data_IF_320419906346
#
_entry.id   IF_320419906346
#
_cell.length_a   1.000
_cell.length_b   1.000
_cell.length_c   1.000
_cell.angle_alpha   90.00
_cell.angle_beta   90.00
_cell.angle_gamma   90.00
#
_symmetry.space_group_name_H-M   'P 1'
#
loop_
_entity.id
_entity.type
_entity.pdbx_description
1 polymer ?
#
# COMPACT_ATOMS: atom_id res chain seq x y z
N UNK A 1 -25.46 30.20 22.00
CA UNK A 1 -25.37 29.54 20.85
C UNK A 1 -26.22 30.81 19.97
N UNK A 2 -25.64 30.72 18.76
CA UNK A 2 -26.38 31.66 17.62
C UNK A 2 -27.82 31.37 17.71
N UNK A 3 -28.74 32.13 17.70
CA UNK A 3 -29.97 31.92 17.40
C UNK A 3 -30.52 31.54 15.88
N UNK A 4 -31.77 30.64 15.78
CA UNK A 4 -32.01 30.25 14.41
C UNK A 4 -32.99 31.57 14.07
N UNK A 5 -32.41 32.00 12.79
CA UNK A 5 -33.27 32.79 12.40
C UNK A 5 -34.12 32.87 10.70
N UNK A 6 -33.96 31.61 10.20
CA UNK A 6 -34.73 30.91 9.24
C UNK A 6 -35.52 29.82 9.34
N UNK A 7 -36.70 30.25 9.04
CA UNK A 7 -37.58 29.20 8.78
C UNK A 7 -37.83 28.34 7.42
N UNK A 8 -37.49 27.01 8.40
CA UNK A 8 -37.38 25.84 7.57
C UNK A 8 -38.70 24.71 7.72
N UNK A 9 -38.48 24.06 6.60
CA UNK A 9 -39.46 22.85 6.29
C UNK A 9 -39.32 21.73 7.30
N UNK A 10 -39.83 21.60 8.53
CA UNK A 10 -39.73 20.14 9.10
C UNK A 10 -40.67 19.38 8.83
N UNK A 11 -41.42 19.18 8.47
CA UNK A 11 -42.21 18.16 7.70
C UNK A 11 -43.12 18.56 6.39
N UNK A 12 -42.79 17.76 5.66
CA UNK A 12 -43.10 17.72 4.65
C UNK A 12 -45.22 17.37 4.48
N UNK A 13 -45.59 18.31 3.67
CA UNK A 13 -47.34 17.88 3.31
C UNK A 13 -47.41 16.06 3.24
N UNK A 14 -46.61 15.58 2.86
CA UNK A 14 -47.14 13.98 2.87
C UNK A 14 -46.86 13.27 4.17
N UNK A 15 -46.52 14.10 5.16
CA UNK A 15 -46.09 13.70 6.26
C UNK A 15 -44.89 13.31 7.09
N UNK A 16 -43.77 13.37 5.82
CA UNK A 16 -42.62 12.62 6.05
C UNK A 16 -41.81 13.79 6.40
N UNK A 17 -40.72 13.59 7.69
CA UNK A 17 -39.74 14.51 8.21
C UNK A 17 -38.83 14.88 7.38
N UNK A 18 -38.63 16.18 7.14
CA UNK A 18 -37.05 16.66 6.52
C UNK A 18 -36.04 16.15 8.19
N UNK A 19 -34.45 16.12 6.74
CA UNK A 19 -33.47 15.77 8.03
C UNK A 19 -33.20 16.67 9.08
N UNK A 20 -33.70 17.62 9.27
CA UNK A 20 -33.62 18.45 10.67
C UNK A 20 -34.36 18.30 11.60
N UNK A 21 -35.20 17.64 11.59
CA UNK A 21 -36.61 17.14 12.47
C UNK A 21 -36.27 15.24 12.82
N UNK A 22 -35.95 14.53 11.60
CA UNK A 22 -35.44 13.54 11.77
C UNK A 22 -34.66 13.49 12.24
N UNK A 23 -33.39 14.07 12.32
CA UNK A 23 -32.03 13.91 13.23
C UNK A 23 -32.05 14.00 14.51
N UNK A 24 -33.08 15.11 15.08
CA UNK A 24 -33.45 15.57 16.21
C UNK A 24 -34.06 14.18 17.39
N UNK A 25 -34.96 14.24 16.75
CA UNK A 25 -36.07 12.75 16.82
C UNK A 25 -34.97 11.57 17.00
N UNK A 26 -34.11 11.65 15.77
CA UNK A 26 -33.50 9.89 15.99
C UNK A 26 -32.67 9.78 17.00
N UNK A 27 -31.51 10.78 17.20
CA UNK A 27 -30.97 10.85 17.66
C UNK A 27 -31.17 10.68 19.28
N UNK A 28 -32.63 11.33 19.77
CA UNK A 28 -32.74 11.47 21.04
C UNK A 28 -32.97 10.17 21.31
N UNK A 29 -33.98 9.38 20.45
CA UNK A 29 -34.65 8.21 20.92
C UNK A 29 -33.53 6.97 20.97
N UNK A 30 -32.32 7.30 20.29
CA UNK A 30 -30.76 6.42 20.20
C UNK A 30 -29.87 6.73 21.20
N UNK A 31 -30.21 7.75 21.74
CA UNK A 31 -29.53 8.49 23.19
C UNK A 31 -28.23 8.83 22.38
N UNK A 32 -28.31 8.96 21.03
CA UNK A 32 -27.28 9.54 20.62
C UNK A 32 -26.12 11.27 21.92
N UNK A 33 -24.75 10.35 22.29
CA UNK A 33 -24.11 11.44 23.19
C UNK A 33 -23.40 12.49 22.69
N UNK A 34 -22.57 11.84 21.22
CA UNK A 34 -21.69 12.99 20.73
C UNK A 34 -22.37 12.75 19.17
N UNK A 35 -22.52 13.80 18.73
CA UNK A 35 -22.54 14.34 16.85
C UNK A 35 -21.57 14.48 16.50
N UNK A 36 -20.64 13.63 15.75
CA UNK A 36 -19.24 13.95 14.92
C UNK A 36 -19.70 14.03 13.90
N UNK A 37 -19.48 15.39 13.07
CA UNK A 37 -19.96 15.90 11.33
C UNK A 37 -18.99 16.59 11.05
N UNK A 38 -19.54 16.97 9.52
CA UNK A 38 -18.27 17.69 8.76
C UNK A 38 -18.80 19.31 9.11
N UNK A 39 -17.79 20.33 8.83
CA UNK A 39 -18.67 21.73 9.36
C UNK A 39 -19.02 22.25 8.49
N UNK A 40 -19.46 21.57 7.02
CA UNK A 40 -20.80 22.47 6.26
C UNK A 40 -22.32 22.45 7.21
N UNK A 41 -21.85 21.64 8.55
CA UNK A 41 -23.39 21.03 8.56
C UNK A 41 -23.46 22.47 10.07
N UNK A 42 -22.52 23.00 10.47
CA UNK A 42 -22.37 24.27 11.28
C UNK A 42 -23.63 25.24 10.89
N UNK A 43 -23.77 25.60 9.91
CA UNK A 43 -24.80 26.81 9.42
C UNK A 43 -26.87 26.08 9.85
N UNK A 44 -26.95 24.54 9.87
CA UNK A 44 -28.00 23.78 10.02
C UNK A 44 -28.11 24.18 11.71
N UNK A 45 -27.34 24.13 12.72
CA UNK A 45 -26.61 23.31 14.26
C UNK A 45 -27.53 24.82 15.11
N UNK A 46 -27.92 25.94 14.47
CA UNK A 46 -29.36 27.09 15.29
C UNK A 46 -30.85 25.57 15.35
N UNK A 47 -30.84 25.37 13.74
CA UNK A 47 -32.03 24.69 13.72
C UNK A 47 -32.39 23.52 14.60
N UNK A 48 -31.29 22.80 14.55
CA UNK A 48 -30.95 21.66 15.28
C UNK A 48 -31.12 22.00 17.37
N UNK A 49 -30.40 23.11 17.38
CA UNK A 49 -31.17 23.62 18.95
C UNK A 49 -31.98 23.53 19.45
N UNK A 50 -32.56 24.36 18.78
CA UNK A 50 -33.70 25.19 18.51
C UNK A 50 -34.80 23.83 18.87
N UNK A 51 -34.55 22.70 17.69
CA UNK A 51 -35.71 21.99 17.64
C UNK A 51 -35.32 21.04 19.02
N UNK A 52 -34.24 20.98 19.40
CA UNK A 52 -33.98 20.19 20.81
C UNK A 52 -34.82 20.97 22.27
N UNK A 53 -34.72 22.05 22.22
CA UNK A 53 -35.55 22.81 23.28
C UNK A 53 -36.74 23.08 22.99
N UNK A 54 -37.51 23.46 21.81
CA UNK A 54 -38.92 22.82 21.94
C UNK A 54 -38.80 22.15 21.89
N UNK A 55 -38.68 20.82 21.53
CA UNK A 55 -39.35 19.35 22.01
C UNK A 55 -39.23 19.02 23.66
N UNK A 56 -38.72 19.57 24.65
CA UNK A 56 -37.79 19.25 25.72
C UNK A 56 -37.01 18.58 25.87
N UNK A 57 -35.66 17.82 24.89
CA UNK A 57 -34.62 17.06 24.91
C UNK A 57 -33.75 17.38 24.66
N UNK A 58 -32.86 16.67 25.76
CA UNK A 58 -31.85 16.56 26.01
C UNK A 58 -30.93 16.74 24.66
N UNK A 59 -29.67 17.73 24.57
CA UNK A 59 -29.08 17.77 23.61
C UNK A 59 -27.72 16.61 23.03
N UNK A 60 -27.71 16.47 22.29
CA UNK A 60 -26.05 15.89 22.21
C UNK A 60 -24.79 16.95 22.70
N UNK A 61 -23.84 16.73 22.42
CA UNK A 61 -22.92 17.21 21.99
C UNK A 61 -22.47 17.41 20.82
N UNK A 62 -22.32 18.65 20.01
CA UNK A 62 -22.08 18.62 18.85
C UNK A 62 -20.58 18.99 18.26
N UNK A 63 -19.78 18.16 17.71
CA UNK A 63 -18.05 18.05 17.35
C UNK A 63 -18.67 18.07 16.07
N UNK A 64 -17.38 19.07 14.92
CA UNK A 64 -17.85 19.90 14.03
C UNK A 64 -15.77 19.57 13.63
N UNK A 65 -15.86 18.85 12.45
CA UNK A 65 -14.43 18.40 12.00
C UNK A 65 -14.82 19.26 10.61
N UNK A 66 -13.18 19.65 10.36
CA UNK A 66 -13.07 20.00 9.26
C UNK A 66 -13.06 19.45 7.28
N UNK A 67 -13.49 19.65 6.85
CA UNK A 67 -13.47 18.61 5.13
C UNK A 67 -12.45 18.39 4.78
N UNK A 68 -12.74 17.17 4.31
CA UNK A 68 -11.33 16.85 3.55
C UNK A 68 -10.93 17.79 2.51
N UNK A 69 -9.86 18.28 2.20
CA UNK A 69 -8.99 18.80 0.93
C UNK A 69 -8.34 18.19 0.19
N UNK A 70 -8.08 18.58 -1.11
CA UNK A 70 -6.78 17.82 -1.88
C UNK A 70 -6.55 19.05 -2.57
N UNK A 71 -5.22 18.68 -3.12
CA UNK A 71 -4.44 19.62 -3.74
C UNK A 71 -4.61 18.79 -5.40
N UNK A 72 -4.67 19.88 -5.75
CA UNK A 72 -5.31 20.33 -7.63
C UNK A 72 -4.72 21.36 -8.38
N UNK A 73 -3.77 21.11 -8.96
CA UNK A 73 -2.82 21.90 -9.48
C UNK A 73 -2.52 23.03 -8.42
N UNK A 74 -2.09 22.48 -7.59
CA UNK A 74 -1.30 23.54 -6.74
C UNK A 74 -2.81 23.99 -6.02
N UNK A 75 -3.82 23.97 -6.00
CA UNK A 75 -4.47 24.49 -4.97
C UNK A 75 -5.49 23.52 -4.28
N UNK A 76 -5.50 24.33 -3.06
CA UNK A 76 -6.88 23.59 -2.27
C UNK A 76 -7.90 23.41 -2.53
N UNK A 77 -8.83 22.19 -3.10
CA UNK A 77 -10.31 22.19 -2.83
C UNK A 77 -10.40 20.64 -2.22
N UNK A 78 -11.91 20.75 -2.37
CA UNK A 78 -12.69 19.45 -1.24
C UNK A 78 -12.89 18.98 -2.17
N UNK A 79 -12.65 17.62 -1.59
CA UNK A 79 -12.81 16.55 -2.07
C UNK A 79 -14.42 16.18 -2.83
N UNK A 80 -14.43 15.77 -3.83
CA UNK A 80 -16.07 15.48 -4.51
C UNK A 80 -16.33 14.09 -5.17
N UNK A 81 -17.15 13.27 -4.38
CA UNK A 81 -17.79 11.92 -5.09
C UNK A 81 -17.81 12.00 -6.97
N UNK A 82 -17.31 13.26 -7.45
CA UNK A 82 -17.95 12.87 -8.35
C UNK A 82 -16.19 12.58 -9.41
N UNK A 83 -15.52 13.00 -8.91
CA UNK A 83 -14.25 13.29 -9.53
C UNK A 83 -12.86 12.61 -8.47
N UNK A 84 -13.79 11.97 -7.42
CA UNK A 84 -12.52 11.49 -6.40
C UNK A 84 -12.81 10.25 -6.00
N UNK A 85 -12.32 9.27 -6.20
CA UNK A 85 -12.86 7.48 -6.18
C UNK A 85 -12.28 7.47 -4.90
N UNK A 86 -11.70 8.11 -4.24
CA UNK A 86 -11.01 7.96 -2.98
C UNK A 86 -12.23 8.25 -1.64
N UNK A 87 -12.87 9.02 -2.08
CA UNK A 87 -14.33 10.07 -1.47
C UNK A 87 -14.94 8.59 -0.92
N UNK A 88 -14.88 7.59 -1.77
CA UNK A 88 -15.78 6.55 -2.08
C UNK A 88 -15.22 5.36 -0.65
N UNK A 89 -15.79 4.45 0.22
CA UNK A 89 -14.92 3.45 0.98
C UNK A 89 -15.12 2.04 0.14
N UNK A 90 -15.53 2.23 -0.99
CA UNK A 90 -15.80 0.77 -2.13
C UNK A 90 -13.90 0.87 -3.02
N UNK A 91 -13.46 2.55 -2.99
CA UNK A 91 -12.22 2.11 -3.90
C UNK A 91 -11.48 1.42 -2.85
N UNK A 92 -11.33 1.96 -1.56
CA UNK A 92 -10.68 1.06 -0.67
C UNK A 92 -10.68 -0.46 -0.96
N UNK A 93 -11.90 -0.97 -0.79
CA UNK A 93 -12.05 -2.26 -0.82
C UNK A 93 -11.47 -3.07 -2.20
N UNK A 94 -12.09 -2.43 -3.31
CA UNK A 94 -11.60 -2.47 -4.61
C UNK A 94 -10.10 -2.95 -4.54
N UNK A 95 -9.72 -1.76 -4.42
CA UNK A 95 -7.77 -1.46 -4.63
C UNK A 95 -7.38 -2.65 -3.67
N UNK A 96 -8.05 -2.89 -2.24
CA UNK A 96 -7.39 -3.79 -1.47
C UNK A 96 -6.50 -2.94 -0.36
N UNK A 97 -6.76 -1.82 -0.23
CA UNK A 97 -6.23 -1.19 0.90
C UNK A 97 -7.01 -1.93 2.19
N UNK A 98 -5.47 -2.53 3.19
CA UNK A 98 -6.02 -3.38 4.58
C UNK A 98 -6.78 -2.10 5.55
N UNK A 99 -8.01 -2.79 6.06
CA UNK A 99 -8.73 -2.21 6.59
C UNK A 99 -8.02 -1.23 7.93
N UNK A 100 -7.19 -2.06 8.52
CA UNK A 100 -5.91 -1.15 9.62
C UNK A 100 -5.59 0.01 9.34
N UNK A 101 -5.32 -0.26 7.89
CA UNK A 101 -4.20 0.98 7.11
C UNK A 101 -4.80 1.76 6.84
N UNK A 102 -6.00 1.59 6.41
CA UNK A 102 -7.21 3.01 6.32
C UNK A 102 -7.76 3.58 7.70
N UNK A 103 -7.71 3.18 8.51
CA UNK A 103 -8.17 3.42 9.75
C UNK A 103 -6.58 4.44 10.61
N UNK A 104 -5.65 3.49 10.43
CA UNK A 104 -4.45 4.38 10.74
C UNK A 104 -4.43 6.01 9.66
N UNK A 105 -4.59 5.83 8.70
CA UNK A 105 -4.56 6.92 8.01
C UNK A 105 -5.62 8.15 8.52
N UNK A 106 -6.84 7.60 8.62
CA UNK A 106 -7.76 8.55 9.18
C UNK A 106 -7.36 8.90 10.59
N UNK A 107 -6.98 8.66 11.00
CA UNK A 107 -6.41 8.74 12.68
C UNK A 107 -5.35 9.92 12.61
N UNK A 108 -4.70 9.59 11.56
CA UNK A 108 -3.65 10.28 10.84
C UNK A 108 -3.76 11.67 10.77
N UNK A 109 -5.12 12.28 9.63
CA UNK A 109 -5.28 13.53 9.37
C UNK A 109 -6.39 13.86 10.03
N UNK A 110 -7.32 12.87 10.98
CA UNK A 110 -8.38 13.79 12.12
C UNK A 110 -7.75 14.04 13.55
N UNK A 111 -6.41 13.90 14.02
CA UNK A 111 -5.86 13.68 15.24
C UNK A 111 -4.78 13.91 15.48
N UNK A 112 -4.51 15.27 15.67
CA UNK A 112 -3.15 15.68 15.42
C UNK A 112 -1.81 15.15 16.06
N UNK A 113 -2.48 14.56 17.19
CA UNK A 113 -1.12 13.81 18.40
C UNK A 113 -0.86 12.20 17.90
N UNK A 114 -1.50 11.37 17.04
CA UNK A 114 -1.84 10.43 16.27
C UNK A 114 -0.47 9.44 15.98
N UNK A 115 -0.08 10.44 14.72
CA UNK A 115 1.38 10.18 14.34
C UNK A 115 2.92 10.18 15.37
N UNK A 116 2.75 10.79 16.24
CA UNK A 116 3.58 10.86 17.36
C UNK A 116 3.37 9.74 18.32
N UNK A 117 1.79 9.59 18.73
CA UNK A 117 1.77 8.21 19.36
C UNK A 117 2.27 6.86 19.06
N UNK A 118 1.73 6.93 17.44
CA UNK A 118 2.28 6.01 16.87
C UNK A 118 4.15 5.55 16.49
N UNK A 119 4.58 6.39 16.37
CA UNK A 119 6.37 6.43 16.41
C UNK A 119 6.49 6.12 17.99
N UNK A 120 6.21 6.50 19.32
CA UNK A 120 6.14 6.02 20.01
C UNK A 120 5.83 4.31 20.64
N UNK A 121 4.88 3.92 19.93
CA UNK A 121 4.19 3.03 19.93
C UNK A 121 3.91 1.70 18.91
N UNK A 122 5.22 1.76 18.21
CA UNK A 122 5.05 1.08 16.53
C UNK A 122 3.89 -0.10 16.93
N UNK A 123 4.52 -1.18 17.75
CA UNK A 123 3.84 -2.11 18.03
C UNK A 123 2.78 -2.31 18.73
N UNK A 124 1.78 -1.45 19.36
CA UNK A 124 0.48 -1.36 19.69
C UNK A 124 -0.36 -1.20 19.18
N UNK A 125 -1.14 -2.31 19.37
CA UNK A 125 -2.84 -1.76 18.83
C UNK A 125 -3.49 -0.78 18.28
N UNK A 126 -4.13 -0.76 17.55
CA UNK A 126 -4.58 0.75 17.38
C UNK A 126 -5.85 1.33 18.35
N UNK A 127 -6.46 0.27 18.44
CA UNK A 127 -7.62 0.54 19.82
C UNK A 127 -6.93 1.11 21.11
N UNK A 128 -5.49 0.53 20.88
CA UNK A 128 -5.09 1.80 22.37
C UNK A 128 -4.55 3.31 22.09
N UNK A 129 -5.21 3.48 21.12
CA UNK A 129 -4.42 4.95 20.65
C UNK A 129 -6.15 5.77 21.58
N UNK A 130 -5.97 6.45 22.88
CA UNK A 130 -6.98 7.43 22.92
C UNK A 130 -7.15 8.78 22.16
N UNK A 131 -8.18 8.18 21.24
CA UNK A 131 -8.81 9.41 20.62
C UNK A 131 -9.53 10.72 21.31
N UNK A 132 -9.17 11.90 21.03
CA UNK A 132 -10.05 12.96 21.96
C UNK A 132 -10.52 13.88 20.78
N UNK A 133 -11.97 14.35 21.37
CA UNK A 133 -12.08 15.34 20.14
C UNK A 133 -11.37 16.98 20.27
N UNK A 134 -10.91 17.05 21.41
CA UNK A 134 -10.42 17.94 21.38
C UNK A 134 -8.52 18.34 20.58
N UNK A 135 -8.26 17.04 20.20
CA UNK A 135 -7.28 16.54 19.33
C UNK A 135 -7.10 17.03 17.92
N UNK A 136 -8.93 16.87 17.40
CA UNK A 136 -9.21 17.16 16.23
C UNK A 136 -8.79 18.11 15.48
N UNK A 137 -8.35 17.93 14.24
CA UNK A 137 -8.13 18.75 13.39
C UNK A 137 -8.88 20.22 13.01
N UNK A 138 -8.76 21.80 13.25
CA UNK A 138 -9.38 22.21 12.83
C UNK A 138 -9.26 23.15 11.63
N UNK A 139 -7.83 22.74 11.06
CA UNK A 139 -7.80 23.05 9.28
C UNK A 139 -8.23 22.56 8.56
N UNK A 140 -8.68 22.22 7.29
CA UNK A 140 -8.88 21.53 6.11
C UNK A 140 -7.81 20.03 6.28
N UNK A 141 -8.60 19.13 6.51
CA UNK A 141 -7.26 17.96 6.50
C UNK A 141 -7.20 17.54 4.70
N UNK A 142 -5.99 17.52 5.04
CA UNK A 142 -5.39 17.54 3.61
C UNK A 142 -5.31 15.77 3.06
N UNK A 143 -6.50 15.84 2.33
CA UNK A 143 -5.97 13.87 2.09
C UNK A 143 -5.03 13.94 0.52
N UNK A 144 -3.74 12.61 1.20
CA UNK A 144 -2.47 12.52 0.28
C UNK A 144 -2.70 10.97 0.24
N UNK A 145 -2.86 10.64 -1.15
CA UNK A 145 -2.86 9.19 -1.54
C UNK A 145 -1.65 8.41 -1.61
N UNK A 146 -0.53 9.48 -1.40
CA UNK A 146 1.31 8.81 -1.07
C UNK A 146 1.31 8.84 0.51
N UNK A 147 1.35 9.64 1.04
CA UNK A 147 0.92 9.28 2.56
C UNK A 147 0.24 8.31 3.15
N UNK A 148 -1.45 7.64 2.38
CA UNK A 148 -2.31 6.97 2.69
C UNK A 148 -0.98 5.70 2.39
N UNK A 149 -0.64 5.74 1.05
CA UNK A 149 0.61 4.50 0.69
C UNK A 149 1.84 3.98 1.82
N UNK A 150 1.85 5.13 2.16
CA UNK A 150 3.34 5.11 3.36
C UNK A 150 2.77 4.22 4.65
N UNK A 151 1.47 5.04 5.26
CA UNK A 151 0.58 4.58 6.13
C UNK A 151 0.87 2.80 5.67
N UNK A 152 0.09 2.58 4.73
CA UNK A 152 0.02 1.38 4.65
C UNK A 152 0.86 0.26 4.59
N UNK A 153 2.06 0.39 3.81
CA UNK A 153 3.58 0.03 3.86
C UNK A 153 3.49 -0.18 5.53
N UNK A 154 4.03 0.60 5.97
CA UNK A 154 3.85 0.33 7.38
C UNK A 154 3.55 -0.21 8.53
N UNK A 155 1.79 -0.61 8.03
CA UNK A 155 0.99 -0.88 8.73
C UNK A 155 1.22 -3.29 8.04
N UNK A 156 1.27 -3.01 6.59
CA UNK A 156 1.32 -4.06 6.33
C UNK A 156 2.90 -5.07 6.81
N UNK A 157 3.41 -4.28 7.22
CA UNK A 157 4.66 -4.50 7.65
C UNK A 157 4.81 -5.14 9.09
N UNK A 158 3.77 -4.90 10.02
CA UNK A 158 3.20 -5.36 11.30
C UNK A 158 2.38 -6.59 11.20
N UNK A 159 1.55 -6.75 10.16
CA UNK A 159 0.53 -8.15 9.99
C UNK A 159 1.50 -9.22 9.83
N UNK A 160 1.41 -10.62 10.64
CA UNK A 160 2.09 -11.37 9.94
C UNK A 160 2.05 -12.09 8.51
N UNK A 161 3.01 -12.52 8.16
CA UNK A 161 2.75 -12.72 6.50
C UNK A 161 1.51 -14.12 6.59
N UNK A 162 1.45 -15.13 7.40
CA UNK A 162 0.67 -15.55 6.76
C UNK A 162 -0.91 -15.05 6.82
N UNK A 163 -1.52 -14.07 8.01
CA UNK A 163 -1.99 -13.09 8.25
C UNK A 163 -2.79 -12.35 7.27
N UNK A 164 -1.48 -11.56 6.69
CA UNK A 164 -1.64 -11.05 5.33
C UNK A 164 -2.04 -12.08 3.85
N UNK A 165 -1.48 -13.16 3.79
CA UNK A 165 -1.58 -14.76 2.74
C UNK A 165 -3.65 -14.43 2.85
N UNK A 166 -4.02 -14.93 4.42
CA UNK A 166 -5.32 -15.31 4.30
C UNK A 166 -5.97 -13.67 3.93
N UNK A 167 -5.93 -12.81 4.18
CA UNK A 167 -6.35 -11.50 4.07
C UNK A 167 -6.31 -11.45 2.49
N UNK A 168 -5.87 -11.94 1.85
CA UNK A 168 -5.34 -11.33 0.31
C UNK A 168 -6.21 -12.48 -0.51
N UNK A 169 -5.96 -13.39 -0.03
CA UNK A 169 -6.92 -14.66 -0.53
C UNK A 169 -8.78 -14.16 -0.19
N UNK A 170 -8.79 -13.90 0.63
CA UNK A 170 -10.33 -13.51 1.14
C UNK A 170 -10.74 -12.02 -0.28
N UNK A 171 -9.26 -11.33 0.08
CA UNK A 171 -9.66 -10.14 -0.63
C UNK A 171 -10.00 -10.37 -2.56
N UNK A 172 -9.59 -11.49 -2.85
CA UNK A 172 -9.39 -11.78 -4.27
C UNK A 172 -10.24 -12.61 -4.73
N UNK A 173 -11.05 -13.26 -3.75
CA UNK A 173 -12.03 -13.71 -4.26
C UNK A 173 -13.52 -13.09 -4.11
N UNK A 174 -13.59 -11.77 -3.56
CA UNK A 174 -14.42 -10.76 -4.08
C UNK A 174 -14.18 -9.76 -5.47
N UNK A 175 -13.03 -9.31 -5.65
CA UNK A 175 -12.46 -8.16 -5.75
C UNK A 175 -11.59 -8.52 -7.46
N UNK A 176 -10.91 -10.07 -7.40
CA UNK A 176 -9.76 -10.28 -8.63
C UNK A 176 -9.65 -12.23 -8.08
N UNK A 177 -10.80 -12.85 -8.59
CA UNK A 177 -10.82 -14.18 -8.98
C UNK A 177 -9.75 -14.87 -10.05
N UNK A 178 -9.23 -13.59 -10.87
CA UNK A 178 -8.24 -14.06 -11.31
C UNK A 178 -7.01 -14.44 -11.13
N UNK A 179 -6.47 -14.01 -9.57
CA UNK A 179 -5.43 -14.42 -8.93
C UNK A 179 -5.55 -15.86 -8.28
N UNK A 180 -6.66 -16.80 -8.62
CA UNK A 180 -6.78 -17.60 -7.93
C UNK A 180 -5.41 -18.69 -7.58
N UNK A 181 -4.74 -18.56 -9.06
CA UNK A 181 -3.43 -19.43 -9.08
C UNK A 181 -2.65 -19.24 -7.62
N UNK A 182 -2.16 -17.91 -7.38
CA UNK A 182 -1.79 -17.74 -6.41
C UNK A 182 -1.63 -18.16 -4.88
N UNK A 183 -3.23 -18.19 -4.70
CA UNK A 183 -3.62 -18.81 -3.39
C UNK A 183 -3.04 -20.79 -3.93
N UNK A 184 -2.87 -21.70 -4.42
CA UNK A 184 -2.72 -22.68 -4.61
C UNK A 184 -2.20 -23.03 -3.70
N UNK A 185 -0.72 -22.74 -3.42
CA UNK A 185 0.11 -22.86 -2.25
C UNK A 185 0.28 -21.67 -1.14
N UNK A 186 -0.63 -21.81 -0.03
CA UNK A 186 -1.00 -20.72 1.03
C UNK A 186 1.10 -20.99 1.29
N UNK A 187 1.54 -21.83 1.81
CA UNK A 187 2.62 -21.71 2.46
C UNK A 187 3.95 -20.87 1.67
N UNK A 188 4.03 -21.40 0.16
CA UNK A 188 4.50 -20.48 -0.75
C UNK A 188 4.29 -18.65 -0.86
N UNK A 189 3.20 -18.29 -0.82
CA UNK A 189 2.81 -17.27 -0.43
C UNK A 189 3.25 -16.70 0.68
N UNK A 190 3.18 -17.34 2.03
CA UNK A 190 3.76 -17.04 2.95
C UNK A 190 5.09 -16.43 3.10
N UNK A 191 5.72 -17.05 2.54
CA UNK A 191 7.20 -17.00 1.98
C UNK A 191 7.68 -15.97 1.51
N UNK A 192 7.10 -15.88 0.18
CA UNK A 192 7.18 -14.15 -0.51
C UNK A 192 6.74 -12.80 -0.01
N UNK A 193 5.70 -12.70 0.88
CA UNK A 193 4.95 -11.93 1.51
C UNK A 193 6.35 -11.86 2.84
N UNK A 194 6.84 -12.73 3.30
CA UNK A 194 7.80 -12.46 4.40
C UNK A 194 9.29 -12.03 3.79
N UNK A 195 9.18 -12.29 2.61
CA UNK A 195 10.65 -11.88 2.34
C UNK A 195 10.82 -10.74 2.60
N UNK A 196 11.93 -10.07 3.32
CA UNK A 196 13.37 -8.93 3.96
C UNK A 196 12.83 -8.65 4.76
N UNK A 197 11.53 -8.92 5.61
CA UNK A 197 10.94 -8.31 6.74
C UNK A 197 11.77 -8.13 7.78
N UNK A 198 12.55 -9.57 8.49
CA UNK A 198 13.70 -9.54 9.07
C UNK A 198 15.09 -8.64 8.95
N UNK A 199 14.82 -8.21 7.90
CA UNK A 199 16.74 -7.44 7.43
C UNK A 199 16.26 -5.75 8.53
N UNK A 200 17.48 -5.66 8.55
CA UNK A 200 17.84 -4.40 9.14
C UNK A 200 16.87 -3.21 9.00
N UNK A 201 17.04 -3.34 7.49
CA UNK A 201 15.97 -2.24 7.08
C UNK A 201 14.93 -3.06 6.08
N UNK A 202 13.81 -3.04 6.84
CA UNK A 202 12.66 -4.48 6.35
C UNK A 202 12.12 -3.68 5.24
N UNK A 203 11.73 -4.54 4.28
CA UNK A 203 10.90 -4.47 3.06
C UNK A 203 9.76 -3.41 2.99
N UNK A 204 9.62 -2.44 2.67
CA UNK A 204 8.41 -1.37 2.52
C UNK A 204 7.78 -1.23 1.16
N UNK A 205 7.49 -2.40 0.59
CA UNK A 205 7.11 -2.51 -1.08
C UNK A 205 5.84 -2.48 -1.27
N UNK A 206 4.98 -3.48 0.05
CA UNK A 206 3.84 -4.03 -0.17
C UNK A 206 2.56 -2.94 0.39
N UNK A 207 1.94 -2.52 -0.75
CA UNK A 207 0.65 -1.85 -0.29
C UNK A 207 -0.15 -1.74 0.08
N UNK A 208 -1.34 -2.73 -1.07
CA UNK A 208 -2.30 -2.77 -0.97
C UNK A 208 -2.39 -4.07 -2.00
N UNK A 209 -3.89 -4.97 -1.76
CA UNK A 209 -3.99 -5.90 -2.33
C UNK A 209 -3.76 -6.30 -4.04
N UNK A 210 -4.20 -5.29 -4.37
CA UNK A 210 -3.87 -4.97 -6.67
C UNK A 210 -2.83 -4.85 -6.69
N UNK A 211 -1.70 -4.37 -5.97
CA UNK A 211 -0.56 -3.91 -6.02
C UNK A 211 0.45 -5.04 -5.76
N UNK A 212 -0.19 -5.91 -4.48
CA UNK A 212 0.68 -6.97 -4.08
C UNK A 212 1.07 -7.65 -5.37
N UNK A 213 -0.67 -8.64 -5.75
CA UNK A 213 -0.59 -9.17 -6.57
C UNK A 213 0.37 -9.08 -7.83
N UNK A 214 0.19 -8.00 -8.07
CA UNK A 214 0.92 -7.52 -9.66
C UNK A 214 2.72 -7.56 -9.18
N UNK A 215 2.74 -6.86 -8.03
CA UNK A 215 4.45 -7.19 -7.53
C UNK A 215 4.90 -8.28 -7.64
N UNK A 216 4.30 -9.49 -7.16
CA UNK A 216 4.61 -10.71 -6.25
C UNK A 216 4.27 -11.69 -7.92
N UNK A 217 3.91 -11.26 -8.91
CA UNK A 217 3.49 -12.04 -10.03
C UNK A 217 4.45 -12.71 -11.01
N UNK A 218 6.04 -12.62 -10.81
CA UNK A 218 7.15 -12.93 -11.20
C UNK A 218 7.57 -14.52 -10.63
N UNK A 219 6.74 -14.24 -9.60
CA UNK A 219 6.77 -15.92 -8.96
C UNK A 219 5.96 -16.82 -9.50
N UNK A 220 5.10 -16.74 -10.05
CA UNK A 220 4.30 -17.57 -10.69
C UNK A 220 4.10 -17.60 -12.32
N UNK A 221 3.89 -18.93 -13.17
CA UNK A 221 3.87 -18.93 -14.47
C UNK A 221 3.14 -18.38 -15.25
N UNK A 222 1.59 -18.24 -14.82
CA UNK A 222 0.68 -17.64 -15.36
C UNK A 222 0.81 -16.52 -15.32
N UNK A 223 1.60 -15.23 -14.79
CA UNK A 223 1.56 -14.07 -14.54
C UNK A 223 3.27 -13.60 -15.10
N UNK A 224 3.65 -14.14 -14.97
CA UNK A 224 5.42 -13.87 -15.49
C UNK A 224 5.64 -13.55 -17.02
N UNK A 225 6.12 -12.08 -16.93
CA UNK A 225 6.20 -11.55 -18.08
C UNK A 225 7.83 -10.71 -17.96
N UNK A 226 8.33 -10.65 -18.95
CA UNK A 226 9.21 -9.85 -19.68
C UNK A 226 9.30 -8.46 -19.59
N UNK A 227 9.64 -7.57 -18.52
CA UNK A 227 8.53 -5.91 -18.46
C UNK A 227 9.79 -4.78 -18.76
N UNK A 228 11.02 -5.20 -18.02
CA UNK A 228 12.08 -4.73 -18.44
C UNK A 228 13.07 -4.91 -18.87
N UNK A 229 13.74 -4.08 -20.56
CA UNK A 229 14.78 -4.25 -21.14
C UNK A 229 16.14 -4.27 -20.29
N UNK A 230 17.25 -5.18 -21.02
CA UNK A 230 18.34 -5.40 -20.94
C UNK A 230 19.21 -4.41 -20.59
N UNK A 231 19.94 -4.25 -19.76
CA UNK A 231 21.26 -3.39 -19.49
C UNK A 231 21.94 -3.17 -20.68
N UNK A 232 21.84 -2.01 -21.91
CA UNK A 232 22.83 -1.53 -22.94
C UNK A 232 23.90 -2.34 -23.04
N UNK A 233 24.79 -1.48 -21.47
CA UNK A 233 26.25 -2.50 -21.74
C UNK A 233 26.01 -4.43 -21.69
N UNK A 234 25.24 -4.55 -21.59
CA UNK A 234 25.39 -6.46 -21.13
C UNK A 234 23.85 -7.06 -22.64
N UNK A 235 23.80 -6.35 -22.91
CA UNK A 235 22.59 -6.73 -24.22
C UNK A 235 23.01 -7.74 -24.81
N UNK A 236 24.30 -7.11 -25.50
CA UNK A 236 24.57 -8.30 -26.84
C UNK A 236 25.56 -9.60 -25.47
N UNK A 237 25.94 -9.61 -24.51
CA UNK A 237 26.23 -10.67 -24.10
C UNK A 237 25.05 -11.32 -22.92
N UNK A 238 23.88 -11.14 -23.26
CA UNK A 238 23.30 -11.45 -22.75
C UNK A 238 23.00 -13.34 -22.41
N UNK A 239 23.68 -13.91 -23.86
CA UNK A 239 23.12 -15.64 -23.92
C UNK A 239 24.32 -15.93 -23.39
N UNK A 240 25.57 -15.18 -23.05
CA UNK A 240 26.58 -15.83 -22.74
C UNK A 240 26.65 -16.01 -21.02
N UNK A 241 26.14 -14.90 -20.56
CA UNK A 241 26.12 -14.52 -19.18
C UNK A 241 24.95 -15.62 -18.85
N UNK A 242 23.71 -15.88 -19.22
CA UNK A 242 22.83 -16.27 -18.87
C UNK A 242 23.42 -18.06 -19.11
N UNK A 243 24.17 -18.45 -20.04
CA UNK A 243 24.79 -19.62 -20.37
C UNK A 243 25.73 -20.26 -19.03
N UNK A 244 26.90 -19.32 -19.29
CA UNK A 244 27.63 -19.15 -17.72
C UNK A 244 27.24 -19.12 -16.50
N UNK A 245 25.78 -18.39 -16.43
CA UNK A 245 24.81 -18.24 -15.08
C UNK A 245 24.47 -20.26 -14.89
N UNK A 246 23.77 -20.36 -15.81
CA UNK A 246 23.25 -21.59 -16.05
C UNK A 246 24.28 -22.83 -15.36
N UNK A 247 25.03 -22.89 -16.28
CA UNK A 247 26.70 -23.72 -16.07
C UNK A 247 27.20 -24.04 -14.69
N UNK A 248 27.21 -22.64 -13.50
CA UNK A 248 27.86 -22.67 -12.39
C UNK A 248 26.80 -22.52 -11.83
N UNK A 249 25.46 -22.81 -11.58
CA UNK A 249 24.09 -22.56 -10.11
C UNK A 249 24.35 -23.35 -9.92
N UNK A 250 24.27 -23.59 -8.24
CA UNK A 250 24.07 -24.40 -7.62
C UNK A 250 23.48 -24.03 -6.74
N UNK A 251 22.08 -24.52 -6.25
CA UNK A 251 21.00 -23.94 -5.54
C UNK A 251 21.28 -24.17 -4.04
N UNK A 252 22.27 -24.55 -3.87
CA UNK A 252 22.55 -24.97 -2.04
C UNK A 252 23.69 -24.17 -2.12
N UNK A 253 24.36 -23.40 -2.80
CA UNK A 253 25.53 -22.21 -2.07
C UNK A 253 24.50 -20.92 -1.67
N UNK A 254 25.25 -20.61 -0.67
CA UNK A 254 25.10 -19.51 0.41
C UNK A 254 24.80 -18.08 -0.38
N UNK A 255 24.77 -17.06 0.03
CA UNK A 255 24.59 -15.56 -0.40
C UNK A 255 26.24 -14.89 -1.43
N UNK A 256 27.37 -15.52 -0.31
CA UNK A 256 28.33 -14.77 -0.73
C UNK A 256 29.03 -15.53 -1.47
N UNK A 257 28.91 -16.98 -1.67
CA UNK A 257 28.98 -18.02 -2.57
C UNK A 257 28.64 -17.95 -4.16
N UNK A 258 27.45 -17.41 -4.06
CA UNK A 258 26.63 -17.52 -5.17
C UNK A 258 26.62 -16.24 -5.63
N UNK A 259 27.32 -15.23 -4.94
CA UNK A 259 27.58 -13.87 -5.48
C UNK A 259 28.83 -13.72 -6.06
N UNK A 260 29.70 -14.65 -5.50
CA UNK A 260 30.99 -14.30 -5.66
C UNK A 260 31.01 -15.25 -7.48
N UNK A 261 30.36 -15.98 -8.17
CA UNK A 261 30.39 -16.96 -9.23
C UNK A 261 29.51 -16.00 -10.20
N UNK A 262 28.71 -15.15 -9.87
CA UNK A 262 28.27 -13.66 -10.15
C UNK A 262 29.54 -13.50 -11.02
N UNK A 263 30.41 -12.53 -9.54
CA UNK A 263 31.68 -11.71 -9.98
C UNK A 263 32.32 -12.51 -10.73
N UNK A 264 32.95 -13.59 -10.92
CA UNK A 264 33.52 -14.88 -12.04
C UNK A 264 32.52 -14.54 -13.47
N UNK A 265 31.32 -14.76 -13.58
CA UNK A 265 31.19 -14.71 -14.64
C UNK A 265 31.55 -13.07 -15.35
N UNK A 266 31.35 -12.33 -14.06
CA UNK A 266 31.29 -11.26 -15.01
C UNK A 266 32.56 -10.37 -15.27
N UNK A 267 33.93 -11.38 -14.64
CA UNK A 267 35.18 -10.82 -15.20
C UNK A 267 35.60 -11.60 -16.44
N UNK A 268 35.02 -12.93 -16.86
CA UNK A 268 35.15 -13.82 -17.85
C UNK A 268 34.55 -13.15 -19.10
N UNK A 269 33.63 -12.71 -18.94
CA UNK A 269 32.92 -11.89 -20.35
C UNK A 269 33.34 -10.14 -20.75
N UNK A 270 34.84 -10.12 -19.40
CA UNK A 270 35.26 -8.80 -19.43
C UNK A 270 34.59 -7.29 -18.59
N UNK A 271 33.75 -7.91 -17.96
CA UNK A 271 33.06 -6.98 -17.26
C UNK A 271 33.73 -6.50 -15.85
N UNK A 272 33.59 -5.68 -15.29
CA UNK A 272 34.78 -5.27 -13.82
C UNK A 272 33.93 -6.02 -12.95
N UNK A 273 34.59 -6.89 -11.82
CA UNK A 273 34.30 -7.81 -10.50
C UNK A 273 33.03 -6.16 -10.16
N UNK A 274 33.52 -4.86 -10.00
CA UNK A 274 33.34 -4.18 -8.63
C UNK A 274 32.98 -2.49 -9.49
N UNK A 275 31.59 -2.19 -9.25
CA UNK A 275 31.37 -0.87 -10.04
C UNK A 275 32.50 0.28 -9.70
N UNK A 276 33.09 0.22 -8.75
CA UNK A 276 34.20 1.46 -8.73
C UNK A 276 35.43 1.44 -9.80
N UNK A 277 35.93 0.17 -10.28
CA UNK A 277 36.44 0.04 -10.73
C UNK A 277 36.75 0.39 -12.41
N UNK A 278 35.19 -0.05 -12.68
CA UNK A 278 34.42 0.06 -13.89
C UNK A 278 35.13 2.04 -14.19
N UNK A 279 34.33 2.82 -13.39
CA UNK A 279 34.26 4.22 -12.85
C UNK A 279 35.46 4.81 -13.35
N UNK A 280 36.12 4.06 -12.83
CA UNK A 280 38.04 4.43 -12.45
C UNK A 280 38.62 4.31 -14.12
N UNK A 281 38.37 3.40 -14.91
CA UNK A 281 38.56 2.84 -16.69
C UNK A 281 37.72 2.06 -17.00
N UNK A 282 36.73 3.23 -17.46
CA UNK A 282 35.77 3.00 -18.22
C UNK A 282 35.96 2.33 -19.96
N UNK A 283 37.00 2.75 -20.33
CA UNK A 283 37.48 2.35 -21.31
C UNK A 283 38.16 0.76 -21.41
N UNK A 284 38.23 -0.16 -20.41
CA UNK A 284 39.09 -0.97 -20.32
C UNK A 284 37.90 -2.43 -19.63
N UNK A 285 36.74 -1.76 -19.77
CA UNK A 285 35.74 -2.87 -19.57
C UNK A 285 34.29 -3.07 -20.34
N UNK A 286 33.63 -3.56 -20.59
CA UNK A 286 32.25 -3.47 -21.21
C UNK A 286 31.16 -3.08 -20.20
N UNK A 287 31.56 -3.14 -18.90
CA UNK A 287 30.52 -2.37 -17.51
C UNK A 287 31.24 -3.02 -16.50
N UNK A 288 30.22 -3.46 -15.74
CA UNK A 288 30.81 -4.15 -13.95
C UNK A 288 29.59 -5.27 -13.42
N UNK A 289 29.75 -6.14 -12.92
CA UNK A 289 28.84 -6.77 -11.77
C UNK A 289 27.78 -6.70 -11.80
N UNK A 290 27.10 -5.75 -11.86
CA UNK A 290 25.61 -4.76 -11.51
C UNK A 290 24.76 -5.25 -12.71
N UNK A 291 25.63 -4.94 -14.18
CA UNK A 291 25.00 -5.11 -15.31
C UNK A 291 24.76 -6.54 -15.73
N UNK A 292 25.87 -7.49 -15.02
CA UNK A 292 25.11 -8.75 -15.35
C UNK A 292 24.46 -9.19 -14.29
N UNK A 293 24.51 -8.87 -12.97
CA UNK A 293 23.60 -9.74 -11.86
C UNK A 293 22.05 -8.59 -12.24
N UNK A 294 22.35 -7.63 -12.97
CA UNK A 294 20.99 -7.16 -13.25
C UNK A 294 20.16 -7.92 -14.93
N UNK A 295 20.94 -8.37 -15.64
CA UNK A 295 21.05 -9.25 -16.84
C UNK A 295 19.95 -10.78 -16.25
N UNK A 296 20.74 -11.30 -15.20
CA UNK A 296 20.22 -12.21 -14.11
C UNK A 296 18.99 -12.40 -13.58
N UNK A 297 18.66 -11.17 -13.30
CA UNK A 297 17.38 -10.41 -12.35
C UNK A 297 16.55 -10.43 -13.32
N UNK A 298 16.63 -9.76 -14.48
CA UNK A 298 15.66 -10.00 -15.79
C UNK A 298 15.39 -10.79 -16.56
N UNK A 299 16.09 -11.90 -15.97
CA UNK A 299 15.75 -13.35 -16.89
C UNK A 299 14.56 -13.87 -15.80
N UNK A 300 14.80 -14.01 -14.79
CA UNK A 300 15.02 -14.66 -13.48
C UNK A 300 12.62 -14.12 -12.93
N UNK A 301 13.22 -12.40 -13.14
CA UNK A 301 11.66 -11.94 -12.71
C UNK A 301 10.95 -10.89 -13.09
N UNK A 302 11.60 -10.75 -14.88
CA UNK A 302 10.88 -9.66 -15.73
C UNK A 302 11.63 -8.34 -15.31
N UNK A 303 12.14 -7.90 -14.34
CA UNK A 303 12.40 -6.43 -13.63
C UNK A 303 13.55 -6.39 -13.66
N UNK A 304 14.59 -5.00 -13.80
CA UNK A 304 15.51 -4.64 -13.24
C UNK A 304 15.56 -4.50 -11.79
N UNK A 305 14.72 -4.21 -11.17
CA UNK A 305 14.33 -3.85 -9.69
C UNK A 305 13.81 -5.16 -8.88
N UNK A 306 14.44 -5.49 -7.75
CA UNK A 306 13.49 -6.58 -7.11
C UNK A 306 14.26 -6.04 -5.94
N UNK A 307 13.49 -7.28 -4.81
CA UNK A 307 14.37 -8.01 -3.50
C UNK A 307 15.43 -8.40 -3.77
N UNK A 308 16.15 -8.94 -2.63
CA UNK A 308 17.28 -10.07 -2.75
C UNK A 308 17.16 -10.98 -3.72
N UNK A 309 17.94 -11.08 -5.02
CA UNK A 309 17.86 -12.20 -5.82
C UNK A 309 18.31 -13.22 -5.21
N UNK A 310 18.87 -13.45 -4.34
CA UNK A 310 19.44 -15.03 -3.78
C UNK A 310 18.35 -15.43 -3.07
N UNK A 311 18.00 -14.46 -2.40
CA UNK A 311 16.38 -15.46 -1.26
C UNK A 311 15.22 -15.38 -2.75
N UNK A 312 15.00 -14.51 -3.44
CA UNK A 312 13.99 -14.90 -4.44
C UNK A 312 14.13 -16.10 -5.00
N UNK A 313 15.56 -16.45 -5.56
CA UNK A 313 15.72 -17.99 -6.30
C UNK A 313 15.53 -18.77 -5.16
N UNK A 314 15.86 -18.72 -3.70
CA UNK A 314 15.48 -19.66 -2.66
C UNK A 314 14.20 -20.52 -2.97
N UNK A 315 13.16 -19.15 -3.12
CA UNK A 315 11.88 -19.35 -2.84
C UNK A 315 11.30 -19.82 -3.99
N UNK A 316 12.47 -19.29 -5.09
CA UNK A 316 11.33 -19.87 -6.51
C UNK A 316 11.45 -21.45 -6.72
N UNK A 317 12.81 -22.33 -6.17
CA UNK A 317 13.21 -23.29 -6.29
C UNK A 317 14.01 -23.34 -7.30
N UNK A 318 14.68 -24.38 -7.55
CA UNK A 318 16.27 -24.95 -8.25
C UNK A 318 14.92 -25.07 -10.04
N UNK A 319 14.11 -25.51 -10.08
CA UNK A 319 13.52 -26.03 -11.15
C UNK A 319 13.08 -24.72 -11.79
N UNK A 320 12.71 -24.00 -11.26
CA UNK A 320 11.79 -22.77 -11.95
C UNK A 320 13.11 -22.40 -12.39
N UNK A 321 14.32 -21.63 -11.70
CA UNK A 321 15.16 -21.05 -11.60
C UNK A 321 15.81 -21.72 -13.11
N UNK A 322 16.05 -22.77 -13.35
CA UNK A 322 16.48 -23.48 -14.46
C UNK A 322 15.70 -23.40 -15.67
N UNK A 323 14.48 -23.03 -15.77
CA UNK A 323 13.64 -23.22 -16.80
C UNK A 323 13.63 -21.75 -17.13
N UNK A 324 13.59 -21.33 -16.44
CA UNK A 324 12.94 -19.43 -16.67
C UNK A 324 15.05 -18.87 -17.81
N UNK A 325 15.84 -19.44 -16.99
CA UNK A 325 16.83 -19.07 -17.89
C UNK A 325 16.93 -20.00 -18.98
N UNK A 326 16.79 -21.14 -19.02
CA UNK A 326 16.76 -21.89 -20.37
C UNK A 326 15.70 -21.40 -21.48
N UNK A 327 14.80 -20.67 -20.78
CA UNK A 327 13.29 -20.01 -21.73
C UNK A 327 14.12 -18.89 -22.25
N UNK A 328 15.12 -18.16 -21.07
CA UNK A 328 15.27 -16.70 -22.01
C UNK A 328 16.79 -16.99 -22.86
N UNK A 329 17.14 -18.25 -22.70
CA UNK A 329 18.31 -18.38 -24.16
C UNK A 329 17.60 -18.98 -24.96
N UNK A 330 16.56 -19.77 -25.11
CA UNK A 330 16.00 -19.97 -26.34
C UNK A 330 15.12 -18.87 -27.01
N UNK A 331 15.12 -17.47 -26.45
CA UNK A 331 14.33 -16.57 -26.70
C UNK A 331 15.14 -15.59 -28.19
#
# INVERSE_FOLDING_TARGET
>A
MPENNQDVIILKATGIPTYHFAHVIDDYFMRTTHVIRGEEWLMSLPIHVELFEKLGFEMPVYCHTAQLMKLDNGNKRKLSKRKDPELSLDYYRQEGYHPQAVKEYLLTILNSNYEEWRMANPDADIDEFAFTTEKMSNSGALFDLNKLNDVSKDTLLRIPAAELAEWLHSWSQEFAPEYEYVFRDMDLLTQILDLGREDRKPRKDLIYARQIMTFIGYFFDESFEIEDEYPEEAAADRKNILQAYLDSYDHNDDQENWFNKIREIAVDQGYAAKPKDYKKNPEEYKGHVGHVSTVIRIALMGRSQSPDVWTIQQIMGEDKVRARIEAELNR
#
